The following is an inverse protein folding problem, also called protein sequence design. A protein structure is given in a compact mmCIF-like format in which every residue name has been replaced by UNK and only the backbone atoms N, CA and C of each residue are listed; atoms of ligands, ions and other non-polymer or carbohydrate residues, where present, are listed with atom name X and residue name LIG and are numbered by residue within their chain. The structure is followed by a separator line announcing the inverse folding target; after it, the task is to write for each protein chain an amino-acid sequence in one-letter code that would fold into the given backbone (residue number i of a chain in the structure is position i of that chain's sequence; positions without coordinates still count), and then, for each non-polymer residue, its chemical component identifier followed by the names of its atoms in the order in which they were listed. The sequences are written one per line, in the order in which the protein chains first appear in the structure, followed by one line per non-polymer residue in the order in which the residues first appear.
data_IF_288416822217
#
_entry.id   IF_288416822217
#
_cell.length_a   1.000
_cell.length_b   1.000
_cell.length_c   1.000
_cell.angle_alpha   90.00
_cell.angle_beta   90.00
_cell.angle_gamma   90.00
#
_symmetry.space_group_name_H-M   'P 1'
#
loop_
_entity.id
_entity.type
_entity.pdbx_description
1 polymer ?
#
# COMPACT_ATOMS: atom_id res chain seq x y z
N UNK A 1 -6.02 29.86 -5.64
CA UNK A 1 -6.30 29.23 -4.81
C UNK A 1 -5.59 27.51 -5.43
N UNK A 2 -5.35 26.72 -4.19
CA UNK A 2 -5.00 25.95 -5.80
C UNK A 2 -5.99 24.66 -5.79
N UNK A 3 -6.26 23.27 -7.10
CA UNK A 3 -6.94 22.81 -7.08
C UNK A 3 -6.59 21.49 -6.68
N UNK A 4 -7.24 19.82 -6.41
CA UNK A 4 -6.69 18.84 -5.94
C UNK A 4 -5.77 18.04 -7.12
N UNK A 5 -6.23 18.78 -8.69
CA UNK A 5 -5.25 18.33 -9.61
C UNK A 5 -3.62 19.12 -9.46
N UNK A 6 -3.95 19.84 -9.23
CA UNK A 6 -2.68 21.14 -9.16
C UNK A 6 -1.57 20.62 -8.11
N UNK A 7 -2.25 20.08 -6.91
CA UNK A 7 -1.51 19.67 -5.76
C UNK A 7 -0.94 18.18 -5.91
N UNK A 8 -1.92 17.35 -6.78
CA UNK A 8 -1.24 15.66 -7.07
C UNK A 8 -0.21 16.41 -8.09
N UNK A 9 0.16 16.97 -8.87
CA UNK A 9 1.07 17.13 -9.84
C UNK A 9 2.60 17.75 -8.95
N UNK A 10 2.02 18.84 -7.70
CA UNK A 10 3.51 19.19 -6.95
C UNK A 10 3.56 17.59 -6.06
N UNK A 11 2.54 16.86 -5.64
CA UNK A 11 2.96 15.59 -5.14
C UNK A 11 3.46 14.60 -5.73
N UNK A 12 3.60 14.52 -7.19
CA UNK A 12 4.28 13.54 -8.02
C UNK A 12 5.44 13.87 -7.70
N UNK A 13 6.36 15.74 -7.68
CA UNK A 13 7.33 15.98 -8.00
C UNK A 13 8.00 16.23 -6.53
N UNK A 14 6.94 16.02 -5.63
CA UNK A 14 7.77 15.79 -4.27
C UNK A 14 8.14 14.71 -3.88
N UNK A 15 7.38 13.51 -4.40
CA UNK A 15 7.59 12.23 -4.74
C UNK A 15 8.99 11.88 -5.24
N UNK A 16 9.18 11.73 -6.75
CA UNK A 16 10.26 12.18 -7.42
C UNK A 16 11.33 12.91 -6.76
N UNK A 17 11.48 13.81 -5.70
CA UNK A 17 12.38 14.96 -5.58
C UNK A 17 13.36 13.95 -4.69
N UNK A 18 12.47 12.79 -3.52
CA UNK A 18 13.39 12.05 -2.61
C UNK A 18 13.76 12.92 -1.52
N UNK A 19 13.32 14.29 -1.64
CA UNK A 19 13.68 15.46 -0.42
C UNK A 19 12.98 15.20 1.19
N UNK A 20 12.67 15.96 2.05
CA UNK A 20 11.88 15.70 2.92
C UNK A 20 11.19 16.79 3.11
N UNK A 21 9.89 16.54 3.53
CA UNK A 21 8.78 17.79 2.70
C UNK A 21 9.26 19.11 3.20
N UNK A 22 9.73 19.58 4.31
CA UNK A 22 10.54 20.74 4.96
C UNK A 22 11.66 21.87 3.50
N UNK A 23 12.30 20.65 3.29
CA UNK A 23 13.20 20.67 2.39
C UNK A 23 12.65 21.23 0.33
N UNK A 24 12.03 20.33 0.54
CA UNK A 24 10.92 20.91 -0.60
C UNK A 24 10.30 21.48 -0.68
N UNK A 25 9.55 21.84 0.73
CA UNK A 25 8.61 23.12 0.74
C UNK A 25 9.53 24.66 0.80
N UNK A 26 11.16 24.58 0.92
CA UNK A 26 11.75 25.63 0.94
C UNK A 26 12.01 25.62 -0.43
N UNK A 27 12.49 24.43 -0.92
CA UNK A 27 12.75 24.75 -2.82
C UNK A 27 11.76 25.39 -3.62
N UNK A 28 10.89 25.00 -3.43
CA UNK A 28 9.31 25.50 -4.46
C UNK A 28 8.90 26.17 -3.85
N UNK A 29 8.98 27.09 -2.55
CA UNK A 29 8.45 28.29 -2.05
C UNK A 29 7.11 27.90 -1.70
N UNK A 30 6.83 26.92 -1.22
CA UNK A 30 5.58 26.57 -0.79
C UNK A 30 5.95 26.43 0.70
N UNK A 31 4.12 26.97 1.34
CA UNK A 31 4.16 26.96 2.87
C UNK A 31 3.67 25.64 3.25
N UNK A 32 4.76 25.34 4.00
CA UNK A 32 4.74 24.00 5.09
C UNK A 32 2.77 23.81 5.04
N UNK A 33 2.40 24.60 5.93
CA UNK A 33 1.31 24.82 6.85
C UNK A 33 -0.14 24.24 5.09
N UNK A 34 0.18 24.95 4.25
CA UNK A 34 -0.31 24.53 2.63
C UNK A 34 -0.46 23.32 2.36
N UNK A 35 1.57 22.68 2.36
CA UNK A 35 1.29 21.48 1.70
C UNK A 35 0.65 20.56 2.78
N UNK A 36 0.71 20.58 3.85
CA UNK A 36 -0.07 19.30 4.95
C UNK A 36 -1.40 19.54 4.73
N UNK A 37 -1.84 20.84 4.69
CA UNK A 37 -3.25 20.81 4.24
C UNK A 37 -3.82 20.33 3.28
N UNK A 38 -3.44 20.41 2.13
CA UNK A 38 -3.47 19.47 1.14
C UNK A 38 -3.40 17.97 0.38
N UNK A 39 -1.74 17.68 1.46
CA UNK A 39 -1.64 16.49 1.48
C UNK A 39 -2.95 15.84 2.48
N UNK A 40 -3.46 16.50 3.51
CA UNK A 40 -4.45 15.53 4.18
C UNK A 40 -5.92 16.01 3.32
N UNK A 41 -6.03 16.63 2.40
CA UNK A 41 -7.09 16.60 1.70
C UNK A 41 -7.26 15.48 0.62
N UNK A 42 -5.60 15.49 0.04
CA UNK A 42 -5.73 14.23 -0.87
C UNK A 42 -6.00 12.95 -0.83
N UNK A 43 -5.56 12.26 0.76
CA UNK A 43 -5.92 11.39 1.41
C UNK A 43 -7.41 11.41 1.34
N UNK A 44 -8.06 12.10 2.47
CA UNK A 44 -9.99 12.26 2.41
C UNK A 44 -9.87 12.04 1.07
N UNK A 45 -9.57 12.57 0.14
CA UNK A 45 -10.49 12.22 -1.51
C UNK A 45 -9.99 10.91 -1.27
N UNK A 46 -8.81 10.42 -1.54
CA UNK A 46 -8.43 8.69 -1.78
C UNK A 46 -9.57 7.49 -1.13
N UNK A 47 -9.69 8.47 0.46
CA UNK A 47 -10.60 7.53 0.84
C UNK A 47 -11.61 7.52 0.96
N UNK A 48 -12.79 8.60 0.73
CA UNK A 48 -13.75 8.32 -0.07
C UNK A 48 -14.34 7.71 -1.40
N UNK A 49 -13.09 8.00 -2.21
CA UNK A 49 -13.36 7.30 -3.19
C UNK A 49 -13.02 5.91 -3.17
N UNK A 50 -12.03 5.30 -2.89
CA UNK A 50 -11.65 4.06 -2.29
C UNK A 50 -13.00 3.48 -1.57
N UNK A 51 -13.66 3.75 0.01
CA UNK A 51 -14.78 3.49 -0.11
C UNK A 51 -15.94 3.54 -0.92
N UNK A 52 -16.45 4.67 -1.51
CA UNK A 52 -17.22 4.13 -2.71
C UNK A 52 -16.96 2.96 -3.80
N UNK A 53 -15.87 2.78 -3.92
CA UNK A 53 -15.49 1.37 -4.95
C UNK A 53 -14.81 0.10 -3.90
N UNK A 54 -15.49 0.07 -2.56
CA UNK A 54 -15.88 -1.12 -1.53
C UNK A 54 -14.26 -1.68 -1.57
N UNK A 55 -12.95 -0.75 -1.82
CA UNK A 55 -11.89 -1.07 -1.15
C UNK A 55 -11.30 -0.58 -0.39
N UNK A 56 -10.95 -0.48 1.19
CA UNK A 56 -10.43 0.32 2.15
C UNK A 56 -8.88 -0.10 1.81
N UNK A 57 -7.81 0.87 1.54
CA UNK A 57 -6.11 0.21 1.42
C UNK A 57 -6.10 0.56 3.09
N UNK A 58 -5.04 -0.35 3.45
CA UNK A 58 -4.62 -0.30 4.52
C UNK A 58 -3.28 0.21 4.37
N UNK A 59 -2.93 1.75 4.83
CA UNK A 59 -1.69 2.49 4.97
C UNK A 59 -1.11 2.11 5.88
N UNK A 60 -0.03 1.50 5.69
CA UNK A 60 1.08 1.05 6.89
C UNK A 60 1.96 2.25 7.30
N UNK A 61 1.61 3.74 7.84
CA UNK A 61 2.34 4.52 8.35
C UNK A 61 3.72 3.84 9.84
N UNK A 62 4.39 3.54 8.55
CA UNK A 62 6.13 3.01 9.29
C UNK A 62 5.95 4.14 9.90
N UNK A 63 6.27 3.78 11.56
CA UNK A 63 7.51 4.44 12.42
C UNK A 63 6.88 3.50 13.81
N UNK A 64 8.56 2.78 13.65
CA UNK A 64 9.14 2.41 14.99
C UNK A 64 10.20 1.37 14.60
N UNK A 65 11.71 1.08 14.75
CA UNK A 65 12.74 -0.28 14.97
C UNK A 65 12.32 -0.61 16.24
N UNK A 66 11.82 -1.96 16.59
CA UNK A 66 11.80 -2.67 16.96
C UNK A 66 11.40 -2.58 18.87
N UNK A 67 11.42 -3.80 19.75
CA UNK A 67 12.61 -4.29 20.05
C UNK A 67 12.14 -5.91 19.90
N UNK A 68 12.97 -7.02 19.93
CA UNK A 68 12.84 -7.96 19.98
C UNK A 68 12.44 -8.04 21.67
N UNK A 69 11.35 -9.64 21.78
CA UNK A 69 12.06 -10.73 22.92
C UNK A 69 10.62 -11.63 22.45
N UNK A 70 11.04 -12.62 21.71
CA UNK A 70 10.90 -14.11 22.68
C UNK A 70 9.29 -14.42 23.47
N UNK A 71 8.65 -14.95 22.86
CA UNK A 71 8.49 -16.27 23.29
C UNK A 71 7.48 -17.19 22.45
N UNK A 72 8.71 -18.41 22.07
CA UNK A 72 7.70 -19.79 21.74
C UNK A 72 6.50 -20.07 22.44
N UNK A 73 5.30 -20.18 20.78
CA UNK A 73 4.80 -20.92 21.33
C UNK A 73 4.29 -21.93 20.34
N UNK A 74 4.83 -23.71 20.54
CA UNK A 74 4.47 -24.99 19.48
C UNK A 74 3.52 -24.93 19.33
N UNK A 75 2.83 -25.02 18.14
CA UNK A 75 1.55 -25.94 17.53
C UNK A 75 2.25 -26.57 16.68
N UNK A 76 2.00 -28.15 16.49
CA UNK A 76 2.56 -29.29 16.31
C UNK A 76 2.15 -29.27 14.88
N UNK A 77 3.01 -29.83 13.65
CA UNK A 77 2.98 -29.81 12.05
C UNK A 77 2.30 -31.09 11.61
N UNK A 78 1.26 -30.59 10.54
CA UNK A 78 0.01 -31.20 10.17
C UNK A 78 0.91 -31.85 8.62
N UNK A 79 1.45 -32.82 8.81
CA UNK A 79 2.13 -33.33 7.24
C UNK A 79 1.34 -33.77 5.96
N UNK A 80 0.92 -32.32 5.17
CA UNK A 80 0.64 -32.40 3.68
C UNK A 80 -0.09 -31.43 2.96
N UNK A 81 0.88 -30.43 2.51
CA UNK A 81 1.03 -30.09 1.71
C UNK A 81 2.68 -29.66 1.30
N UNK A 82 3.14 -29.87 -0.02
CA UNK A 82 4.39 -29.72 -0.21
C UNK A 82 4.91 -28.24 -0.36
N UNK A 83 5.77 -27.40 0.69
CA UNK A 83 5.48 -26.01 0.87
C UNK A 83 6.19 -25.92 -0.79
N UNK A 84 5.80 -24.67 -1.38
CA UNK A 84 7.24 -24.28 -2.16
C UNK A 84 7.53 -22.90 -2.03
N UNK A 85 8.44 -23.23 -0.78
CA UNK A 85 9.80 -22.30 -0.93
C UNK A 85 8.91 -20.73 -0.18
N UNK A 86 9.05 -20.56 1.62
CA UNK A 86 8.03 -19.59 2.05
C UNK A 86 8.72 -17.89 1.60
N UNK A 87 9.08 -17.71 0.42
CA UNK A 87 9.83 -16.34 0.26
C UNK A 87 9.23 -15.53 -0.83
N UNK A 88 8.40 -16.35 -1.86
CA UNK A 88 7.81 -16.08 -3.10
C UNK A 88 6.53 -16.00 -3.00
N UNK A 89 5.53 -15.74 -2.20
CA UNK A 89 4.10 -16.34 -3.39
C UNK A 89 3.29 -14.93 -1.80
N UNK A 90 2.59 -14.25 -2.84
CA UNK A 90 1.51 -13.28 -2.61
C UNK A 90 -0.06 -14.09 -1.94
N UNK A 91 -0.33 -13.97 -1.04
CA UNK A 91 -1.67 -14.75 -0.50
C UNK A 91 -2.69 -13.26 -0.19
N UNK A 92 -3.92 -13.50 -0.62
CA UNK A 92 -5.39 -12.99 -0.90
C UNK A 92 -6.36 -14.08 -0.07
N UNK A 93 -6.68 -13.41 1.23
CA UNK A 93 -7.89 -14.25 1.74
C UNK A 93 -9.18 -13.37 2.09
N UNK A 94 -10.23 -13.89 1.32
CA UNK A 94 -11.69 -13.10 1.42
C UNK A 94 -12.03 -13.98 2.78
N UNK A 95 -13.12 -12.93 3.34
CA UNK A 95 -13.76 -13.16 5.00
C UNK A 95 -14.95 -14.65 4.40
N UNK A 96 -15.15 -14.90 3.29
CA UNK A 96 -15.57 -16.18 3.34
C UNK A 96 -14.55 -17.42 3.59
N UNK A 97 -13.77 -17.08 3.78
CA UNK A 97 -12.15 -18.28 4.18
C UNK A 97 -11.67 -18.35 2.65
N UNK A 98 -12.03 -18.15 1.64
CA UNK A 98 -11.82 -18.36 0.26
C UNK A 98 -10.00 -17.84 0.59
N UNK A 99 -8.77 -18.36 0.05
CA UNK A 99 -7.74 -18.17 -0.56
C UNK A 99 -7.47 -18.12 -1.52
N UNK A 100 -6.71 -16.66 -2.19
CA UNK A 100 -5.83 -16.72 -3.76
C UNK A 100 -4.56 -16.78 -3.35
N UNK A 101 -3.53 -18.08 -3.80
CA UNK A 101 -2.21 -17.35 -4.08
C UNK A 101 -1.18 -17.60 -4.90
N UNK A 102 -0.96 -16.35 -5.05
CA UNK A 102 -0.09 -15.92 -6.41
C UNK A 102 1.54 -15.92 -6.53
N UNK A 103 2.20 -17.05 -7.08
CA UNK A 103 3.65 -16.80 -6.73
C UNK A 103 4.31 -15.51 -7.45
N UNK A 104 5.55 -15.07 -6.68
CA UNK A 104 5.91 -13.47 -7.24
C UNK A 104 6.40 -13.86 -8.51
N UNK A 105 6.86 -14.90 -9.01
CA UNK A 105 7.16 -15.21 -10.40
C UNK A 105 6.30 -15.49 -11.36
N UNK A 106 4.83 -15.41 -10.78
CA UNK A 106 4.20 -15.37 -11.71
C UNK A 106 3.41 -14.32 -13.23
N UNK A 107 3.54 -14.44 -14.16
CA UNK A 107 3.09 -13.59 -15.08
C UNK A 107 1.92 -12.90 -14.61
N UNK A 108 2.10 -11.54 -14.77
CA UNK A 108 1.05 -10.38 -14.48
C UNK A 108 0.13 -10.09 -15.13
N UNK A 109 1.12 -10.69 -16.79
CA UNK A 109 -0.64 -10.42 -18.19
C UNK A 109 -1.44 -11.53 -17.53
N UNK A 110 -0.95 -12.82 -17.08
CA UNK A 110 -2.02 -14.13 -17.13
C UNK A 110 -2.65 -13.92 -15.69
N UNK A 111 -2.36 -13.22 -14.89
CA UNK A 111 -3.07 -13.29 -13.59
C UNK A 111 -4.11 -12.23 -14.02
N UNK A 112 -3.63 -10.72 -15.04
CA UNK A 112 -4.96 -10.07 -15.56
C UNK A 112 -6.03 -10.50 -16.08
N UNK A 113 -5.40 -11.66 -16.70
CA UNK A 113 -6.50 -12.83 -18.30
C UNK A 113 -7.51 -13.28 -17.09
N UNK A 114 -7.10 -13.53 -16.21
CA UNK A 114 -7.70 -14.51 -14.84
C UNK A 114 -8.84 -14.18 -14.31
N UNK A 115 -8.09 -12.40 -13.79
CA UNK A 115 -9.14 -11.52 -13.35
C UNK A 115 -10.29 -11.00 -14.26
N UNK A 116 -10.07 -10.54 -15.70
CA UNK A 116 -10.83 -9.95 -16.67
C UNK A 116 -12.38 -11.57 -17.16
N UNK A 117 -11.80 -12.63 -16.60
CA UNK A 117 -12.77 -13.71 -17.50
C UNK A 117 -13.96 -13.69 -16.43
N UNK A 118 -13.99 -12.96 -15.06
CA UNK A 118 -14.92 -13.44 -14.04
C UNK A 118 -16.12 -12.07 -14.41
N UNK A 119 -15.49 -11.47 -15.07
CA UNK A 119 -16.30 -9.59 -14.90
C UNK A 119 -17.29 -10.10 -16.70
#
# INVERSE_FOLDING_TARGET
MWTLQQFEKIFDRYQASGLRIKEFCRNESIVESRFYYWQKRLQEHNYRTARESGFVPIVFTGSNPSPANKEVVHHKPIPGHVDPTPGNILEIVYPNGVAVRVPMGADPTQLRSLILLIQ
#
